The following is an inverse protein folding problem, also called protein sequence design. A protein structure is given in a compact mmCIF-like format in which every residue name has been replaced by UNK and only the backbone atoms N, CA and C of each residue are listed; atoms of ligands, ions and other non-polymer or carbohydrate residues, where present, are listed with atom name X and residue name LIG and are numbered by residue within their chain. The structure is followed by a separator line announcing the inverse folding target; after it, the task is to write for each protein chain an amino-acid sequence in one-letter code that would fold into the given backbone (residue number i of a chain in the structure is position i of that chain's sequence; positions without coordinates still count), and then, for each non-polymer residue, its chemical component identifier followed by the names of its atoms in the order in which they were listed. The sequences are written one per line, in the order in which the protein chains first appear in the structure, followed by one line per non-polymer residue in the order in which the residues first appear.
data_IF_335206940863
#
_entry.id   IF_335206940863
#
_cell.length_a   1.000
_cell.length_b   1.000
_cell.length_c   1.000
_cell.angle_alpha   90.00
_cell.angle_beta   90.00
_cell.angle_gamma   90.00
#
_symmetry.space_group_name_H-M   'P 1'
#
loop_
_entity.id
_entity.type
_entity.pdbx_description
1 polymer ?
#
# COMPACT_ATOMS: atom_id res chain seq x y z
N UNK A 1 4.08 -20.68 -12.69
CA UNK A 1 3.11 -19.64 -12.12
C UNK A 1 1.95 -19.10 -13.23
N UNK A 2 0.68 -18.81 -12.61
CA UNK A 2 -0.08 -18.80 -13.74
C UNK A 2 -0.31 -16.76 -13.75
N UNK A 3 0.26 -16.87 -15.27
CA UNK A 3 0.41 -15.16 -15.62
C UNK A 3 -1.02 -14.43 -14.90
N UNK A 4 -1.92 -14.78 -14.63
CA UNK A 4 -3.14 -13.64 -14.27
C UNK A 4 -2.36 -13.53 -12.99
N UNK A 5 -2.05 -14.24 -12.22
CA UNK A 5 -1.97 -13.82 -11.10
C UNK A 5 -0.23 -13.07 -10.53
N UNK A 6 0.38 -13.34 -11.24
CA UNK A 6 1.84 -12.01 -11.42
C UNK A 6 1.40 -11.41 -11.43
N UNK A 7 0.86 -10.77 -13.03
CA UNK A 7 0.27 -9.47 -13.15
C UNK A 7 -0.45 -8.65 -12.18
N UNK A 8 -1.88 -9.63 -12.15
CA UNK A 8 -3.21 -9.10 -10.45
C UNK A 8 -1.87 -8.22 -9.54
N UNK A 9 -0.69 -9.13 -8.59
CA UNK A 9 -0.04 -8.87 -8.01
C UNK A 9 0.80 -7.65 -8.29
N UNK A 10 1.10 -7.48 -9.22
CA UNK A 10 2.50 -6.04 -9.65
C UNK A 10 1.22 -5.12 -9.46
N UNK A 11 0.55 -4.90 -10.10
CA UNK A 11 -1.24 -3.99 -10.53
C UNK A 11 -1.28 -3.73 -9.09
N UNK A 12 -1.97 -4.34 -8.24
CA UNK A 12 -2.32 -4.24 -7.01
C UNK A 12 -1.04 -3.57 -5.98
N UNK A 13 0.21 -3.94 -6.11
CA UNK A 13 1.46 -3.10 -5.37
C UNK A 13 1.75 -2.12 -5.99
N UNK A 14 1.19 -1.76 -7.16
CA UNK A 14 1.43 -0.28 -7.71
C UNK A 14 0.50 0.41 -7.60
N UNK A 15 -0.82 0.26 -7.43
CA UNK A 15 -1.68 1.03 -6.73
C UNK A 15 -2.36 1.51 -5.78
N UNK A 16 -1.99 0.34 -4.30
CA UNK A 16 -1.50 0.33 -2.84
C UNK A 16 -0.09 1.69 -2.87
N UNK A 17 0.86 1.81 -3.40
CA UNK A 17 1.99 2.22 -3.42
C UNK A 17 1.90 3.81 -3.61
N UNK A 18 1.17 3.92 -5.10
CA UNK A 18 1.03 5.08 -5.69
C UNK A 18 0.01 6.02 -4.37
N UNK A 19 -1.24 5.80 -4.30
CA UNK A 19 -2.19 5.85 -3.24
C UNK A 19 -1.80 5.92 -1.82
N UNK A 20 -0.91 5.56 -1.22
CA UNK A 20 0.04 5.54 -0.21
C UNK A 20 0.63 6.60 -0.14
N UNK A 21 1.46 7.05 -1.64
CA UNK A 21 2.50 7.90 -1.80
C UNK A 21 1.35 9.45 -1.25
N UNK A 22 0.77 8.95 -2.26
CA UNK A 22 0.00 10.42 -2.38
C UNK A 22 -0.51 11.10 -1.24
N UNK A 23 -0.58 10.43 -0.11
CA UNK A 23 -1.78 10.58 0.86
C UNK A 23 -0.12 11.33 1.71
N UNK A 24 1.07 10.73 1.66
CA UNK A 24 2.54 11.34 2.04
C UNK A 24 3.21 12.43 1.23
N UNK A 25 2.08 13.13 0.37
CA UNK A 25 3.09 13.84 -0.40
C UNK A 25 3.22 15.21 0.51
N UNK A 26 4.46 15.03 0.81
CA UNK A 26 5.39 16.17 1.88
C UNK A 26 5.91 15.46 2.51
N UNK A 27 6.58 14.17 2.44
CA UNK A 27 7.46 13.32 3.49
C UNK A 27 8.12 12.35 2.92
N UNK A 28 9.25 12.81 2.49
CA UNK A 28 10.64 12.14 2.01
C UNK A 28 11.02 10.95 2.28
N UNK A 29 9.89 10.23 3.38
CA UNK A 29 10.66 8.91 4.00
C UNK A 29 9.62 7.80 3.06
N UNK A 30 8.25 8.44 2.60
CA UNK A 30 7.45 7.65 2.01
C UNK A 30 7.65 7.04 0.95
N UNK A 31 7.25 5.33 0.57
CA UNK A 31 7.95 4.87 -0.79
C UNK A 31 7.14 5.98 -1.53
N UNK A 32 7.75 6.46 -2.41
CA UNK A 32 7.17 7.37 -3.62
C UNK A 32 6.25 7.00 -4.67
N UNK A 33 5.22 7.47 -4.84
CA UNK A 33 4.01 7.57 -5.46
C UNK A 33 5.29 8.30 -6.92
N UNK A 34 5.81 7.15 -7.44
CA UNK A 34 7.19 7.64 -8.54
C UNK A 34 6.18 7.45 -10.08
N UNK A 35 6.43 8.30 -10.95
CA UNK A 35 5.86 8.37 -12.30
C UNK A 35 5.92 6.60 -12.64
N UNK A 36 6.98 6.12 -12.11
CA UNK A 36 7.67 4.65 -12.08
C UNK A 36 6.06 3.48 -11.77
N UNK A 37 5.12 3.88 -10.92
CA UNK A 37 3.99 3.29 -10.68
C UNK A 37 3.18 3.58 -11.34
N UNK A 38 2.76 4.51 -12.26
CA UNK A 38 1.74 5.06 -12.97
C UNK A 38 1.54 4.40 -14.37
N UNK A 39 3.33 3.98 -14.45
CA UNK A 39 3.65 2.95 -15.75
C UNK A 39 3.25 1.75 -15.96
N UNK A 40 3.52 1.51 -14.38
CA UNK A 40 3.41 -0.37 -14.22
C UNK A 40 1.49 -0.53 -13.94
N UNK A 41 0.80 0.58 -13.64
CA UNK A 41 -0.39 0.24 -13.50
C UNK A 41 -1.20 0.79 -14.75
N UNK A 42 -1.06 1.64 -15.59
CA UNK A 42 -1.38 1.02 -17.04
C UNK A 42 -1.35 -0.06 -18.01
N UNK A 43 0.31 -0.66 -17.84
CA UNK A 43 0.92 -1.62 -18.40
C UNK A 43 -0.18 -2.66 -18.00
N UNK A 44 -0.35 -2.86 -16.70
CA UNK A 44 -0.48 -4.46 -16.03
C UNK A 44 -2.20 -4.37 -15.65
N UNK A 45 -3.19 -3.06 -15.96
CA UNK A 45 -4.51 -2.66 -16.17
C UNK A 45 -4.87 -3.27 -17.66
N UNK A 46 -3.90 -3.06 -18.88
CA UNK A 46 -4.21 -3.83 -19.97
C UNK A 46 -4.32 -4.95 -20.58
N UNK A 47 -3.14 -5.88 -19.70
CA UNK A 47 -3.07 -7.00 -19.82
C UNK A 47 -4.24 -7.51 -19.01
N UNK A 48 -4.37 -7.14 -17.63
CA UNK A 48 -5.61 -7.75 -16.58
C UNK A 48 -6.63 -7.53 -17.91
N UNK A 49 -7.46 -6.49 -18.18
CA UNK A 49 -8.39 -6.26 -19.69
C UNK A 49 -9.16 -7.26 -20.20
N UNK A 50 -7.48 -7.90 -20.50
CA UNK A 50 -7.63 -9.27 -21.99
C UNK A 50 -7.81 -10.70 -21.14
N UNK A 51 -7.65 -10.46 -19.61
CA UNK A 51 -7.64 -11.79 -18.96
C UNK A 51 -8.95 -12.02 -18.36
N UNK A 52 -9.18 -10.51 -17.75
CA UNK A 52 -10.53 -10.84 -16.85
C UNK A 52 -11.32 -10.38 -17.12
N UNK A 53 -12.30 -10.46 -16.28
CA UNK A 53 -13.52 -9.37 -16.55
C UNK A 53 -13.66 -8.35 -16.31
N UNK A 54 -13.82 -6.93 -16.81
CA UNK A 54 -13.42 -5.41 -16.41
C UNK A 54 -14.49 -5.07 -15.40
N UNK A 55 -15.41 -5.62 -14.34
CA UNK A 55 -16.60 -5.18 -13.38
C UNK A 55 -14.97 -6.53 -12.16
N UNK A 56 -14.55 -7.53 -12.52
CA UNK A 56 -13.67 -8.12 -11.50
C UNK A 56 -12.44 -7.35 -11.41
N UNK A 57 -11.77 -6.76 -12.15
CA UNK A 57 -11.05 -5.59 -12.25
C UNK A 57 -11.15 -4.43 -11.26
N UNK A 58 -12.13 -4.29 -12.13
CA UNK A 58 -12.92 -2.75 -10.65
C UNK A 58 -12.72 -3.59 -9.17
N UNK A 59 -13.19 -4.38 -9.21
CA UNK A 59 -13.11 -4.94 -7.75
C UNK A 59 -11.80 -4.68 -7.16
N UNK A 60 -10.82 -5.62 -7.76
CA UNK A 60 -9.62 -5.62 -7.15
C UNK A 60 -8.80 -3.76 -7.27
N UNK A 61 -8.96 -2.64 -8.30
CA UNK A 61 -9.11 -1.72 -8.24
C UNK A 61 -9.10 -1.04 -6.78
N UNK A 62 -10.73 -1.34 -6.29
CA UNK A 62 -11.00 -0.71 -5.06
C UNK A 62 -10.34 -1.20 -4.06
N UNK A 63 -10.22 -2.72 -3.94
CA UNK A 63 -9.47 -3.28 -2.63
C UNK A 63 -8.45 -2.84 -2.53
N UNK A 64 -7.22 -2.65 -3.76
CA UNK A 64 -6.09 -2.13 -3.34
C UNK A 64 -6.16 -0.50 -3.12
N UNK A 65 -7.07 0.51 -3.11
CA UNK A 65 -7.00 1.34 -2.79
C UNK A 65 -7.53 1.01 -1.45
N UNK A 66 -8.95 0.86 -0.99
CA UNK A 66 -9.06 0.36 0.72
C UNK A 66 -8.15 0.22 1.55
N UNK A 67 -7.05 -1.12 0.80
CA UNK A 67 -6.47 -1.23 1.39
C UNK A 67 -4.95 -0.13 1.67
N UNK A 68 -4.41 0.62 0.73
CA UNK A 68 -3.77 1.68 0.89
C UNK A 68 -4.37 2.97 1.60
N UNK A 69 -5.67 2.96 1.87
CA UNK A 69 -6.64 4.27 3.14
C UNK A 69 -6.17 2.70 4.52
N UNK A 70 -6.36 1.94 4.60
CA UNK A 70 -6.13 1.35 6.04
C UNK A 70 -4.85 1.28 6.26
N UNK A 71 -3.54 1.64 5.39
CA UNK A 71 -2.30 1.60 5.64
C UNK A 71 -1.97 2.93 6.18
N UNK A 72 -2.82 4.03 5.72
CA UNK A 72 -2.18 5.90 5.98
C UNK A 72 -3.02 5.59 7.78
N UNK A 73 -4.10 5.26 7.73
CA UNK A 73 -5.21 4.94 8.91
C UNK A 73 -4.27 4.44 9.91
N UNK A 74 -3.58 3.04 9.61
CA UNK A 74 -2.93 2.31 10.45
C UNK A 74 -1.41 3.71 11.27
N UNK A 75 -1.20 4.09 10.11
CA UNK A 75 0.19 4.85 10.07
C UNK A 75 -0.05 6.32 11.04
N UNK A 76 -1.84 6.60 10.65
CA UNK A 76 -1.67 7.98 11.47
C UNK A 76 -2.59 8.04 12.53
N UNK A 77 -3.34 6.29 13.10
CA UNK A 77 -3.81 6.02 14.29
C UNK A 77 -3.33 6.65 15.66
N UNK A 78 -3.83 7.66 16.01
CA UNK A 78 -2.88 7.92 17.22
C UNK A 78 -2.41 6.96 18.34
N UNK A 79 -1.21 6.83 18.20
CA UNK A 79 -1.11 5.33 18.89
C UNK A 79 -1.32 5.20 20.47
N UNK A 80 -2.45 4.84 20.12
CA UNK A 80 -2.89 3.89 21.89
C UNK A 80 -2.29 3.08 22.38
N UNK A 81 -1.63 2.76 21.58
CA UNK A 81 -0.18 1.92 22.11
C UNK A 81 0.71 2.85 22.22
N UNK A 82 0.72 3.88 22.92
CA UNK A 82 2.16 3.93 24.04
C UNK A 82 2.86 2.87 23.76
N UNK A 83 3.82 2.54 22.94
CA UNK A 83 5.04 1.91 23.63
C UNK A 83 5.70 2.52 24.84
N UNK A 84 5.08 2.21 25.84
CA UNK A 84 6.08 2.39 26.99
C UNK A 84 6.98 1.77 26.87
N UNK A 85 8.09 2.55 26.16
CA UNK A 85 9.86 1.93 26.25
C UNK A 85 9.90 1.47 27.37
N UNK A 86 10.45 0.51 27.58
CA UNK A 86 10.82 -0.70 28.75
C UNK A 86 11.96 0.25 29.66
N UNK A 87 11.06 1.46 30.32
CA UNK A 87 12.12 2.28 31.67
C UNK A 87 11.26 1.74 33.30
N UNK A 88 10.30 0.85 33.07
CA UNK A 88 10.04 0.19 34.10
C UNK A 88 10.37 -0.92 34.95
N UNK A 89 11.08 -1.87 34.25
CA UNK A 89 11.95 -3.03 34.50
C UNK A 89 13.85 -2.93 34.03
N UNK A 90 14.45 -2.49 35.56
CA UNK A 90 15.53 -2.29 35.45
C UNK A 90 15.97 -1.18 35.97
N UNK A 91 16.84 -0.45 36.40
CA UNK A 91 17.60 -0.98 37.64
C UNK A 91 17.83 -0.09 39.04
N UNK A 92 17.45 -0.81 39.85
CA UNK A 92 18.25 -0.43 41.66
C UNK A 92 19.65 0.25 41.43
N UNK A 93 19.43 1.07 41.79
CA UNK A 93 21.16 1.65 42.58
C UNK A 93 21.33 3.09 42.51
N UNK A 94 20.71 3.13 43.65
CA UNK A 94 21.37 4.59 44.67
C UNK A 94 20.32 5.46 45.71
#
# INVERSE_FOLDING_TARGET
MAPIEDNAKEYIKAIVSLEYGKKYAGDTTAPGGSDDNDDVIRRKERILHTLIKPEELNIIKQCAIDIAEASWNLHNAPTGIKYETDKALGTDKH
#
